data_IF_959055440895
#
_entry.id   IF_959055440895
#
_cell.length_a   1.000
_cell.length_b   1.000
_cell.length_c   1.000
_cell.angle_alpha   90.00
_cell.angle_beta   90.00
_cell.angle_gamma   90.00
#
_symmetry.space_group_name_H-M   'P 1'
#
loop_
_entity.id
_entity.type
_entity.pdbx_description
1 polymer ?
#
# COMPACT_ATOMS: atom_id res chain seq x y z
N UNK A 1 -41.72 16.72 23.36
CA UNK A 1 -40.77 15.85 24.68
C UNK A 1 -40.18 14.36 23.58
N UNK A 2 -41.17 13.71 23.41
CA UNK A 2 -40.64 12.28 23.06
C UNK A 2 -39.97 11.86 21.69
N UNK A 3 -40.34 13.08 20.55
CA UNK A 3 -39.65 12.93 19.54
C UNK A 3 -37.77 13.08 19.83
N UNK A 4 -37.91 13.66 20.82
CA UNK A 4 -36.32 14.09 20.86
C UNK A 4 -35.63 13.53 21.41
N UNK A 5 -36.36 12.50 22.56
CA UNK A 5 -35.80 11.46 23.30
C UNK A 5 -35.38 10.36 22.01
N UNK A 6 -36.58 10.03 20.98
CA UNK A 6 -36.09 9.08 20.20
C UNK A 6 -35.05 9.74 19.41
N UNK A 7 -34.74 10.65 18.69
CA UNK A 7 -34.06 11.25 18.17
C UNK A 7 -32.30 11.35 18.80
N UNK A 8 -32.46 11.40 20.15
CA UNK A 8 -31.05 11.15 20.93
C UNK A 8 -30.88 10.06 20.67
N UNK A 9 -31.69 8.84 20.95
CA UNK A 9 -31.93 7.17 20.70
C UNK A 9 -31.56 6.64 18.97
N UNK A 10 -31.66 7.53 18.64
CA UNK A 10 -31.60 7.16 17.34
C UNK A 10 -30.08 7.51 16.64
N UNK A 11 -29.54 8.75 16.75
CA UNK A 11 -28.36 9.09 16.96
C UNK A 11 -27.16 7.94 17.68
N UNK A 12 -27.70 7.65 18.84
CA UNK A 12 -26.73 7.29 19.70
C UNK A 12 -26.71 5.58 19.17
N UNK A 13 -27.60 5.39 18.32
CA UNK A 13 -27.79 3.88 17.59
C UNK A 13 -26.54 4.33 16.47
N UNK A 14 -26.79 5.11 15.38
CA UNK A 14 -26.13 5.91 14.49
C UNK A 14 -24.76 5.39 14.79
N UNK A 15 -24.35 6.25 15.94
CA UNK A 15 -22.73 6.27 16.44
C UNK A 15 -21.90 5.28 16.42
N UNK A 16 -22.38 4.38 16.96
CA UNK A 16 -22.15 2.70 17.11
C UNK A 16 -21.84 2.32 15.97
N UNK A 17 -22.40 2.67 14.84
CA UNK A 17 -21.70 2.19 13.72
C UNK A 17 -21.27 2.31 12.63
N UNK A 18 -20.74 3.43 12.26
CA UNK A 18 -19.61 4.10 11.93
C UNK A 18 -18.54 4.20 12.66
N UNK A 19 -18.29 3.11 14.23
CA UNK A 19 -17.01 2.99 14.91
C UNK A 19 -16.70 1.82 14.44
N UNK A 20 -17.21 1.14 13.41
CA UNK A 20 -16.86 -0.30 12.54
C UNK A 20 -15.90 -0.54 12.15
N UNK A 21 -15.10 0.90 11.73
CA UNK A 21 -13.85 0.25 10.85
C UNK A 21 -13.12 -0.19 11.70
N UNK A 22 -12.50 -1.51 11.22
CA UNK A 22 -11.48 -2.41 11.94
C UNK A 22 -10.32 -1.87 11.94
N UNK A 23 -9.45 -2.30 12.38
CA UNK A 23 -7.89 -2.01 12.52
C UNK A 23 -7.04 -2.37 10.98
N UNK A 24 -7.64 -3.63 10.74
CA UNK A 24 -7.15 -4.14 9.30
C UNK A 24 -7.41 -3.13 8.28
N UNK A 25 -8.72 -2.87 8.35
CA UNK A 25 -8.99 -1.52 6.95
C UNK A 25 -7.95 -0.44 7.02
N UNK A 26 -7.72 0.27 8.15
CA UNK A 26 -6.75 1.53 8.06
C UNK A 26 -5.41 0.90 8.18
N UNK A 27 -5.08 -0.40 8.60
CA UNK A 27 -3.81 -0.36 7.73
C UNK A 27 -3.73 -0.85 6.29
N UNK A 28 -4.86 -1.13 5.73
CA UNK A 28 -5.08 -1.40 4.15
C UNK A 28 -4.58 0.36 3.61
N UNK A 29 -5.75 1.40 4.03
CA UNK A 29 -5.66 2.40 3.87
C UNK A 29 -3.83 3.20 3.44
N UNK A 30 -3.79 3.19 5.02
CA UNK A 30 -2.00 3.40 5.52
C UNK A 30 -1.09 3.19 4.26
N UNK A 31 -1.15 1.80 3.55
CA UNK A 31 -0.18 0.95 2.99
C UNK A 31 -0.33 1.75 1.40
N UNK A 32 -2.03 1.73 1.18
CA UNK A 32 -2.53 2.42 -0.07
C UNK A 32 -1.66 3.58 -0.57
N UNK A 33 -1.75 4.41 0.75
CA UNK A 33 -1.34 5.82 0.64
C UNK A 33 0.06 5.76 0.25
N UNK A 34 0.70 5.28 1.27
CA UNK A 34 2.18 5.28 1.63
C UNK A 34 2.40 4.40 -0.16
N UNK A 35 1.90 3.27 -0.85
CA UNK A 35 2.41 3.05 -2.32
C UNK A 35 2.12 4.03 -3.44
N UNK A 36 0.44 5.06 -3.10
CA UNK A 36 0.58 5.91 -3.91
C UNK A 36 1.50 6.38 -3.91
N UNK A 37 2.29 7.43 -2.90
CA UNK A 37 3.15 8.16 -2.68
C UNK A 37 4.77 7.71 -3.47
N UNK A 38 4.76 7.13 -3.35
CA UNK A 38 6.26 5.98 -3.90
C UNK A 38 6.11 5.67 -4.87
N UNK A 39 5.10 4.58 -5.35
CA UNK A 39 5.09 3.74 -6.86
C UNK A 39 4.40 4.55 -7.47
N UNK A 40 3.52 5.52 -7.69
CA UNK A 40 2.28 5.96 -8.20
C UNK A 40 0.86 5.61 -7.68
N UNK A 41 -0.33 6.87 -7.98
CA UNK A 41 -1.74 6.89 -7.78
C UNK A 41 -2.27 5.66 -8.36
N UNK A 42 -1.64 4.94 -9.69
CA UNK A 42 -2.52 3.79 -10.40
C UNK A 42 -1.83 2.36 -10.03
N UNK A 43 -1.01 2.22 -8.92
CA UNK A 43 -0.39 0.69 -8.59
C UNK A 43 -1.40 -0.11 -8.01
N UNK A 44 -1.67 -1.00 -7.63
CA UNK A 44 -2.54 -1.62 -7.10
C UNK A 44 -1.79 -2.24 -6.21
N UNK A 45 -1.91 -2.95 -5.06
CA UNK A 45 -1.46 -4.21 -4.25
C UNK A 45 -0.83 -5.28 -5.34
N UNK A 46 -2.12 -5.73 -6.02
CA UNK A 46 -1.77 -6.66 -7.08
C UNK A 46 -0.56 -6.20 -8.36
N UNK A 47 -0.31 -5.41 -8.99
CA UNK A 47 0.80 -4.81 -9.27
C UNK A 47 1.96 -4.60 -8.70
N UNK A 48 1.70 -4.41 -7.71
CA UNK A 48 3.22 -3.88 -6.48
C UNK A 48 3.84 -5.57 -6.22
N UNK A 49 2.68 -6.81 -6.25
CA UNK A 49 3.58 -7.93 -6.31
C UNK A 49 3.80 -8.44 -7.45
N UNK A 50 3.29 -8.23 -8.36
CA UNK A 50 3.26 -8.84 -10.43
C UNK A 50 2.33 -9.94 -10.00
N UNK A 51 1.09 -9.75 -9.48
CA UNK A 51 0.15 -10.91 -9.52
C UNK A 51 -0.74 -10.69 -10.06
N UNK A 52 -1.86 -11.47 -10.39
CA UNK A 52 -3.50 -11.21 -10.80
C UNK A 52 -4.03 -10.96 -9.47
N UNK A 53 -5.42 -10.26 -9.56
CA UNK A 53 -6.46 -10.76 -8.64
C UNK A 53 -6.84 -11.46 -7.96
N UNK A 54 -6.74 -12.76 -9.19
CA UNK A 54 -7.48 -14.20 -9.22
C UNK A 54 -6.23 -15.29 -8.54
N UNK A 55 -5.03 -14.26 -8.33
CA UNK A 55 -3.92 -15.51 -8.26
C UNK A 55 -4.03 -16.16 -6.97
N UNK A 56 -3.29 -17.24 -7.05
CA UNK A 56 -3.30 -18.21 -5.78
C UNK A 56 -2.79 -17.87 -4.34
N UNK A 57 -3.17 -18.01 -3.51
CA UNK A 57 -2.22 -17.61 -2.27
C UNK A 57 -0.83 -18.51 -2.38
N UNK A 58 -0.66 -19.33 -2.89
CA UNK A 58 0.65 -19.62 -3.52
C UNK A 58 1.65 -19.07 -3.90
N UNK A 59 1.17 -18.23 -5.15
CA UNK A 59 1.20 -17.96 -5.87
C UNK A 59 2.33 -16.06 -5.33
N UNK A 60 1.27 -16.30 -4.57
CA UNK A 60 1.37 -14.31 -3.73
C UNK A 60 2.93 -14.85 -2.91
N UNK A 61 2.85 -16.18 -2.04
CA UNK A 61 3.87 -16.92 -1.50
C UNK A 61 5.09 -16.57 -2.68
N UNK A 62 4.91 -17.02 -3.98
CA UNK A 62 5.89 -17.31 -4.54
C UNK A 62 6.43 -15.86 -5.06
N UNK A 63 5.67 -15.08 -5.68
CA UNK A 63 5.86 -13.52 -5.69
C UNK A 63 6.90 -12.73 -5.02
N UNK A 64 6.13 -12.62 -3.63
CA UNK A 64 6.67 -12.25 -2.37
C UNK A 64 7.98 -12.35 -2.49
N UNK A 65 8.30 -13.84 -2.32
CA UNK A 65 9.51 -14.47 -2.13
C UNK A 65 10.80 -13.89 -3.42
N UNK A 66 10.00 -13.82 -4.44
CA UNK A 66 10.65 -13.41 -5.79
C UNK A 66 11.11 -11.94 -5.69
N UNK A 67 10.46 -11.02 -5.06
CA UNK A 67 10.53 -9.54 -5.02
C UNK A 67 11.21 -9.12 -3.69
N UNK A 68 10.93 -10.35 -2.28
CA UNK A 68 12.00 -9.88 -1.41
C UNK A 68 13.56 -10.44 -1.69
N UNK A 69 13.83 -11.07 -2.38
CA UNK A 69 15.07 -11.56 -2.69
C UNK A 69 15.93 -10.47 -3.35
N UNK A 70 14.69 -9.59 -4.52
CA UNK A 70 15.56 -8.47 -5.40
C UNK A 70 15.72 -7.40 -4.77
N UNK A 71 14.98 -7.34 -3.41
CA UNK A 71 15.10 -5.97 -2.47
C UNK A 71 16.40 -6.40 -1.78
N UNK A 72 17.02 -7.81 -1.39
CA UNK A 72 17.63 -7.99 -0.72
C UNK A 72 19.05 -6.71 -0.59
N UNK A 73 19.49 -6.25 0.08
CA UNK A 73 20.51 -5.49 0.03
C UNK A 73 21.96 -5.97 -0.28
N UNK A 74 21.98 -7.10 -0.03
CA UNK A 74 23.30 -7.56 -1.50
C UNK A 74 22.84 -8.11 -2.55
N UNK A 75 21.42 -8.46 -2.86
CA UNK A 75 21.11 -7.73 -4.28
C UNK A 75 21.17 -6.72 -4.98
N UNK A 76 20.73 -5.61 -3.94
CA UNK A 76 20.77 -4.05 -4.31
C UNK A 76 22.12 -3.55 -4.58
N UNK A 77 23.02 -4.21 -3.67
CA UNK A 77 24.47 -3.84 -4.00
C UNK A 77 25.49 -4.33 -5.64
N UNK A 78 24.66 -5.74 -5.91
CA UNK A 78 25.20 -6.18 -7.03
C UNK A 78 24.36 -5.88 -8.32
N UNK A 79 23.23 -5.20 -8.24
CA UNK A 79 22.49 -4.53 -9.36
C UNK A 79 23.07 -3.02 -9.70
N UNK A 80 23.21 -2.11 -8.79
CA UNK A 80 23.67 -0.97 -9.07
C UNK A 80 25.62 -1.06 -9.43
N UNK A 81 25.84 -2.30 -8.44
CA UNK A 81 27.64 -2.47 -9.68
C UNK A 81 27.33 -2.78 -10.62
N UNK A 82 26.70 -3.98 -11.56
CA UNK A 82 26.27 -3.94 -12.91
C UNK A 82 25.47 -3.18 -13.62
N UNK A 83 24.64 -2.26 -12.97
CA UNK A 83 23.99 -0.49 -14.15
C UNK A 83 25.47 -0.21 -13.93
N UNK A 84 26.41 0.09 -13.13
CA UNK A 84 27.57 0.75 -13.24
C UNK A 84 27.99 0.33 -14.42
N UNK A 85 28.85 -0.62 -14.38
CA UNK A 85 29.34 -1.72 -15.32
C UNK A 85 29.02 -1.40 -16.59
N UNK A 86 27.84 -1.85 -16.58
CA UNK A 86 26.81 -1.45 -18.18
C UNK A 86 26.83 -0.15 -18.73
N UNK A 87 26.53 1.00 -17.82
CA UNK A 87 26.72 2.73 -18.49
C UNK A 87 28.10 2.74 -18.69
N UNK A 88 29.21 2.44 -17.86
CA UNK A 88 30.53 2.69 -18.35
C UNK A 88 30.99 2.04 -19.68
N UNK A 89 30.50 0.62 -19.88
CA UNK A 89 30.76 0.05 -21.20
C UNK A 89 30.02 0.93 -22.38
N UNK A 90 28.73 1.55 -22.06
CA UNK A 90 27.86 2.34 -23.08
C UNK A 90 28.88 3.43 -23.34
N UNK A 91 29.04 4.51 -22.17
CA UNK A 91 29.70 4.87 -22.61
C UNK A 91 31.65 5.15 -23.20
N UNK A 92 31.75 3.97 -23.31
CA UNK A 92 33.30 3.43 -23.32
C UNK A 92 34.26 3.85 -22.68
N UNK A 93 34.26 4.08 -21.30
CA UNK A 93 35.14 4.21 -20.85
C UNK A 93 35.26 2.91 -19.55
N UNK A 94 36.54 3.12 -19.97
CA UNK A 94 37.24 1.47 -19.71
C UNK A 94 37.35 1.58 -18.07
N UNK A 95 37.86 2.59 -17.43
CA UNK A 95 38.09 2.53 -16.23
C UNK A 95 36.70 2.51 -14.87
N UNK A 96 36.84 1.56 -14.10
CA UNK A 96 35.35 0.63 -13.40
C UNK A 96 35.78 1.37 -11.81
N UNK A 97 35.44 3.05 -11.79
CA UNK A 97 35.53 3.61 -10.41
C UNK A 97 34.23 3.06 -9.75
N UNK A 98 34.59 2.04 -9.04
CA UNK A 98 33.47 1.46 -7.48
C UNK A 98 32.29 2.76 -6.76
N UNK A 99 31.47 2.34 -6.96
CA UNK A 99 30.31 3.07 -6.33
C UNK A 99 30.25 3.65 -4.99
N UNK A 100 30.52 4.87 -4.96
CA UNK A 100 30.31 5.75 -3.56
C UNK A 100 29.82 4.98 -2.72
N UNK A 101 30.45 4.83 -1.48
CA UNK A 101 29.71 4.20 -0.31
C UNK A 101 28.18 4.56 0.27
N UNK A 102 28.45 6.09 -0.14
CA UNK A 102 27.38 6.98 0.44
C UNK A 102 25.87 6.53 -0.30
N UNK A 103 26.43 6.07 -1.63
CA UNK A 103 25.09 6.11 -2.92
C UNK A 103 24.52 4.29 -2.48
N UNK A 104 25.70 3.69 -2.34
CA UNK A 104 25.49 1.92 -1.73
C UNK A 104 24.27 2.36 -0.41
N UNK A 105 24.59 2.98 0.33
CA UNK A 105 23.84 3.02 1.64
C UNK A 105 22.55 3.61 1.10
N UNK A 106 22.38 5.16 0.66
CA UNK A 106 21.32 5.50 0.56
C UNK A 106 20.40 4.50 -0.59
N UNK A 107 21.07 3.73 -1.53
CA UNK A 107 20.06 2.59 -2.06
C UNK A 107 19.40 1.38 -1.61
N UNK A 108 20.63 1.20 -0.53
CA UNK A 108 19.95 -0.04 0.37
C UNK A 108 19.31 0.25 1.24
N UNK A 109 18.89 1.62 1.56
CA UNK A 109 18.15 2.08 2.68
C UNK A 109 16.70 2.03 2.16
N UNK A 110 16.58 2.82 0.85
CA UNK A 110 15.31 2.57 -0.13
C UNK A 110 14.60 1.36 -0.55
N UNK A 111 15.84 0.19 -1.10
CA UNK A 111 15.40 -0.88 -1.04
C UNK A 111 14.96 -1.64 0.42
N UNK A 112 15.45 -0.93 1.69
CA UNK A 112 14.42 -1.97 2.79
C UNK A 112 12.96 -1.25 3.36
N UNK A 113 13.47 0.44 2.99
CA UNK A 113 11.75 0.85 3.16
C UNK A 113 10.60 0.15 2.26
N UNK A 114 11.23 -0.56 0.75
CA UNK A 114 10.41 -0.76 -0.06
C UNK A 114 10.11 -1.92 0.33
N UNK A 115 10.51 -2.88 0.79
CA UNK A 115 10.67 -4.28 1.57
C UNK A 115 9.89 -4.62 2.30
N UNK A 116 9.95 -3.75 3.50
CA UNK A 116 9.24 -2.93 4.43
C UNK A 116 7.74 -3.39 4.40
N UNK A 117 7.42 -2.48 3.04
CA UNK A 117 6.06 -2.11 3.03
C UNK A 117 5.46 -3.03 2.04
N UNK A 118 6.12 -4.45 1.31
CA UNK A 118 5.94 -5.36 0.78
C UNK A 118 5.40 -6.07 1.87
N UNK A 119 6.05 -6.26 2.94
CA UNK A 119 6.15 -7.40 3.85
C UNK A 119 4.76 -6.83 4.10
N UNK A 120 3.72 -5.93 4.43
CA UNK A 120 2.75 -5.36 5.21
C UNK A 120 1.54 -5.74 4.11
N UNK A 121 2.08 -5.11 2.60
CA UNK A 121 1.20 -5.30 1.60
C UNK A 121 0.77 -7.34 1.70
N UNK A 122 1.76 -8.19 1.58
CA UNK A 122 1.94 -9.31 1.76
C UNK A 122 0.84 -10.10 2.72
N UNK A 123 1.24 -9.62 3.98
CA UNK A 123 0.08 -9.92 4.79
C UNK A 123 -1.37 -9.54 5.01
N UNK A 124 -1.67 -8.08 4.43
CA UNK A 124 -3.02 -8.11 3.90
C UNK A 124 -3.30 -9.31 3.05
N UNK A 125 -3.00 -9.10 1.80
CA UNK A 125 -3.39 -10.17 0.83
C UNK A 125 -3.26 -11.74 1.26
N UNK A 126 -2.49 -11.83 1.93
CA UNK A 126 -2.29 -13.47 2.61
C UNK A 126 -3.67 -13.58 3.55
N UNK A 127 -3.93 -13.06 4.09
CA UNK A 127 -5.07 -12.68 5.55
C UNK A 127 -6.35 -12.27 4.65
N UNK A 128 -7.51 -12.90 5.97
CA UNK A 128 -8.69 -11.78 5.90
C UNK A 128 -8.94 -10.37 5.34
N UNK A 129 -7.39 -9.68 5.10
CA UNK A 129 -7.65 -8.27 4.71
C UNK A 129 -7.48 -8.53 3.34
N UNK A 130 -7.59 -9.25 2.40
CA UNK A 130 -7.61 -9.76 0.95
C UNK A 130 -9.07 -9.07 0.25
N UNK A 131 -10.10 -9.80 1.21
CA UNK A 131 -11.99 -9.66 0.63
C UNK A 131 -12.02 -8.54 1.28
N UNK A 132 -11.88 -7.39 2.13
CA UNK A 132 -11.80 -6.17 2.11
C UNK A 132 -11.42 -5.25 1.24
N UNK A 133 -10.15 -5.64 0.55
CA UNK A 133 -9.36 -4.61 0.25
C UNK A 133 -10.04 -4.54 -1.32
N UNK A 134 -10.67 -6.30 -1.88
CA UNK A 134 -11.26 -6.63 -3.29
C UNK A 134 -12.26 -5.53 -3.23
N UNK A 135 -13.12 -5.72 -1.48
CA UNK A 135 -14.34 -4.65 -1.15
C UNK A 135 -14.12 -3.31 -2.02
N UNK A 136 -13.29 -3.03 -1.71
CA UNK A 136 -12.69 -1.35 -1.57
C UNK A 136 -12.14 -1.14 -3.14
N UNK A 137 -11.61 -2.36 -3.47
CA UNK A 137 -11.26 -2.31 -5.29
C UNK A 137 -12.28 -1.76 -6.07
N UNK A 138 -13.70 -2.62 -5.74
CA UNK A 138 -14.85 -2.74 -6.23
C UNK A 138 -15.80 -1.90 -6.16
N UNK A 139 -15.98 -1.30 -4.82
CA UNK A 139 -17.13 -0.12 -4.49
C UNK A 139 -15.92 1.37 -4.55
N UNK A 140 -14.59 1.55 -4.42
CA UNK A 140 -13.51 2.79 -4.79
C UNK A 140 -13.36 2.72 -3.07
N UNK A 141 -12.11 3.53 -2.83
CA UNK A 141 -11.64 3.63 -1.59
C UNK A 141 -12.09 5.17 -1.08
N UNK A 142 -12.15 5.10 0.00
CA UNK A 142 -12.66 6.58 0.85
C UNK A 142 -11.22 7.39 0.43
N UNK A 143 -11.46 8.76 0.00
CA UNK A 143 -10.12 9.40 0.02
C UNK A 143 -10.05 10.19 0.87
N UNK A 144 -9.18 10.61 1.79
CA UNK A 144 -8.72 11.56 2.55
C UNK A 144 -8.14 12.86 2.12
N UNK A 145 -9.04 14.29 2.02
CA UNK A 145 -8.70 15.18 1.39
C UNK A 145 -8.53 16.61 2.71
N UNK A 146 -7.34 16.27 3.65
CA UNK A 146 -7.60 17.48 4.96
C UNK A 146 -8.24 16.74 5.87
N UNK A 147 -8.98 17.81 6.31
CA UNK A 147 -9.59 17.40 7.59
C UNK A 147 -11.42 16.60 7.62
N UNK A 148 -11.70 16.19 6.28
CA UNK A 148 -12.89 15.68 5.70
C UNK A 148 -12.91 13.93 5.58
N UNK A 149 -13.72 13.25 6.22
CA UNK A 149 -13.75 11.90 5.04
C UNK A 149 -14.26 12.18 3.81
N UNK A 150 -14.32 12.05 2.84
CA UNK A 150 -15.00 12.19 1.66
C UNK A 150 -15.38 10.63 1.13
N UNK A 151 -16.46 10.15 1.23
CA UNK A 151 -17.21 8.72 0.94
C UNK A 151 -17.18 9.08 -0.36
N UNK A 152 -16.64 7.69 -1.22
CA UNK A 152 -16.71 7.53 -2.77
C UNK A 152 -18.58 7.81 -2.96
N UNK A 153 -18.54 9.01 -4.23
CA UNK A 153 -19.77 9.00 -4.60
C UNK A 153 -21.17 8.42 -4.81
N UNK A 154 -21.23 6.82 -4.66
CA UNK A 154 -22.21 5.72 -4.27
C UNK A 154 -22.65 5.71 -2.84
N UNK A 155 -22.55 6.43 -2.07
CA UNK A 155 -23.25 6.39 -0.78
C UNK A 155 -23.52 8.03 -0.08
N UNK A 156 -24.21 8.82 -1.29
CA UNK A 156 -24.23 10.20 -1.04
C UNK A 156 -25.84 10.27 -0.25
N UNK A 157 -26.46 8.90 -0.26
CA UNK A 157 -28.19 9.63 -0.14
C UNK A 157 -28.69 9.85 1.05
N UNK A 158 -27.58 9.18 2.25
CA UNK A 158 -28.63 9.27 3.58
C UNK A 158 -27.42 9.40 5.18
N UNK A 159 -26.09 9.95 4.51
CA UNK A 159 -25.26 9.94 6.19
C UNK A 159 -24.46 11.20 5.66
N UNK A 160 -25.19 12.40 6.00
CA UNK A 160 -24.44 13.31 6.17
C UNK A 160 -24.53 13.25 8.27
N UNK A 161 -23.79 13.72 8.33
CA UNK A 161 -23.42 13.73 9.65
C UNK A 161 -23.09 12.56 10.93
N UNK A 162 -22.14 12.36 10.62
CA UNK A 162 -21.03 11.79 12.15
C UNK A 162 -19.50 11.22 11.80
N UNK A 163 -19.20 12.30 11.78
CA UNK A 163 -17.59 11.75 11.92
C UNK A 163 -16.96 12.62 13.72
N UNK A 164 -17.22 11.73 14.61
CA UNK A 164 -16.34 12.10 15.78
C UNK A 164 -15.33 10.95 16.07
#
# INVERSE_FOLDING_TARGET
MKFSTLAFGLLAALTSLTAAWSKEDREIFRVRDELATHEGHNVTFYDFLGVSPSASLDDINKAYKRKSRALHPDKVRQQIMAERTKKNKAKGVKVTKQPSQSQIKGAVKKAGERQARLGIVTNVLRGPGRDRYDHFLKNGFPTWKGTECVPPLAVVASTIWLCI
#
